data_IF_431963049238
#
_entry.id   IF_431963049238
#
_cell.length_a   1.000
_cell.length_b   1.000
_cell.length_c   1.000
_cell.angle_alpha   90.00
_cell.angle_beta   90.00
_cell.angle_gamma   90.00
#
_symmetry.space_group_name_H-M   'P 1'
#
loop_
_entity.id
_entity.type
_entity.pdbx_description
1 polymer ?
#
# COMPACT_ATOMS: atom_id res chain seq x y z
N UNK A 1 4.48 -4.91 -3.25
CA UNK A 1 3.71 -3.70 -3.07
C UNK A 1 5.27 -2.66 -2.77
N UNK A 2 5.15 -1.15 -3.31
CA UNK A 2 6.04 -0.19 -2.72
C UNK A 2 5.04 0.62 -2.41
N UNK A 3 5.54 1.55 -0.95
CA UNK A 3 4.95 2.51 -0.98
C UNK A 3 6.13 4.03 -0.87
N UNK A 4 5.55 5.00 -0.42
CA UNK A 4 6.49 6.45 -0.37
C UNK A 4 7.55 6.17 0.40
N UNK A 5 7.09 5.42 1.52
CA UNK A 5 8.02 5.27 2.92
C UNK A 5 9.35 4.28 2.54
N UNK A 6 8.82 3.14 1.77
CA UNK A 6 10.15 2.10 0.69
C UNK A 6 10.54 2.88 -0.69
N UNK A 7 10.40 3.50 -0.53
CA UNK A 7 11.23 3.87 -2.19
C UNK A 7 11.77 5.66 -1.60
N UNK A 8 11.58 6.39 -0.50
CA UNK A 8 12.39 7.34 -0.39
C UNK A 8 13.94 7.29 -0.94
N UNK A 9 14.36 7.85 -2.25
CA UNK A 9 15.88 8.05 -2.25
C UNK A 9 16.69 8.42 -1.21
N UNK A 10 16.46 9.35 -0.33
CA UNK A 10 17.31 9.88 0.77
C UNK A 10 16.54 10.48 1.86
N UNK A 11 16.24 9.79 3.21
CA UNK A 11 15.30 10.98 4.49
C UNK A 11 14.98 9.43 5.20
N UNK A 12 14.67 9.93 6.40
CA UNK A 12 14.47 9.23 7.54
C UNK A 12 13.45 7.84 7.11
N UNK A 13 12.53 8.37 6.30
CA UNK A 13 11.48 6.96 5.81
C UNK A 13 12.28 5.79 5.58
N UNK A 14 12.92 5.40 5.00
CA UNK A 14 13.76 4.21 4.77
C UNK A 14 14.61 3.84 6.40
N UNK A 15 15.08 4.83 6.43
CA UNK A 15 15.94 4.13 7.59
C UNK A 15 14.23 3.34 9.10
N UNK A 16 13.58 4.60 9.14
CA UNK A 16 12.35 3.84 10.32
C UNK A 16 11.76 2.52 9.05
N UNK A 17 11.64 2.28 8.20
CA UNK A 17 10.88 0.91 7.60
C UNK A 17 12.29 0.09 8.01
N UNK A 18 13.59 0.06 7.42
CA UNK A 18 14.73 -0.53 8.09
C UNK A 18 14.39 -1.06 9.50
N UNK A 19 13.97 -0.21 10.56
CA UNK A 19 14.07 -0.33 11.99
C UNK A 19 12.93 -1.23 11.80
N UNK A 20 11.63 -1.30 11.51
CA UNK A 20 10.73 -1.70 11.58
C UNK A 20 11.31 -3.58 11.17
N UNK A 21 11.72 -3.57 9.96
CA UNK A 21 12.36 -4.81 9.20
C UNK A 21 13.11 -5.70 10.38
N UNK A 22 13.89 -4.79 10.92
CA UNK A 22 15.26 -5.69 12.38
C UNK A 22 14.40 -6.13 13.48
N UNK A 23 13.30 -4.87 13.83
CA UNK A 23 12.43 -5.49 14.92
C UNK A 23 11.27 -7.20 14.63
N UNK A 24 11.31 -7.07 12.99
CA UNK A 24 10.66 -8.07 12.85
C UNK A 24 11.22 -9.42 12.84
N UNK A 25 12.68 -9.46 12.84
CA UNK A 25 13.25 -10.50 12.88
C UNK A 25 13.59 -11.32 14.33
N UNK A 26 12.87 -10.80 15.32
CA UNK A 26 13.08 -10.84 16.89
C UNK A 26 11.51 -10.46 17.07
N UNK A 27 10.23 -9.83 17.20
CA UNK A 27 9.41 -9.56 17.27
C UNK A 27 7.86 -9.97 16.60
N UNK A 28 7.11 -10.85 16.89
CA UNK A 28 6.65 -12.06 16.50
C UNK A 28 5.18 -10.32 15.34
N UNK A 29 4.73 -9.53 16.57
CA UNK A 29 3.75 -8.65 15.91
C UNK A 29 4.48 -7.45 15.49
N UNK A 30 6.05 -7.02 15.67
CA UNK A 30 6.25 -6.49 14.10
C UNK A 30 6.23 -7.21 12.97
N UNK A 31 6.74 -8.53 13.06
CA UNK A 31 6.61 -8.79 12.22
C UNK A 31 4.95 -9.52 11.38
N UNK A 32 4.54 -9.45 11.98
CA UNK A 32 2.80 -8.97 11.22
C UNK A 32 2.74 -7.63 10.85
N UNK A 33 2.91 -6.95 11.38
CA UNK A 33 2.92 -5.47 11.29
C UNK A 33 3.34 -5.55 10.05
N UNK A 34 4.87 -5.88 9.72
CA UNK A 34 5.71 -5.60 8.78
C UNK A 34 5.15 -6.65 7.27
N UNK A 35 4.74 -7.54 7.65
CA UNK A 35 3.90 -7.95 6.73
C UNK A 35 2.76 -7.83 6.29
N UNK A 36 1.65 -7.37 6.92
CA UNK A 36 0.26 -6.79 6.77
C UNK A 36 0.90 -5.57 5.53
N UNK A 37 1.85 -4.37 6.08
CA UNK A 37 2.41 -3.44 4.90
C UNK A 37 2.81 -3.98 3.54
N UNK A 38 3.68 -4.89 3.51
CA UNK A 38 4.22 -5.44 2.55
C UNK A 38 3.35 -6.14 1.69
N UNK A 39 2.57 -7.22 2.13
CA UNK A 39 1.22 -7.90 2.04
C UNK A 39 -0.04 -7.17 1.96
N UNK A 40 -0.74 -6.75 0.76
CA UNK A 40 -2.09 -5.74 0.36
C UNK A 40 -3.11 -7.31 -0.34
N UNK A 41 -3.75 -7.37 0.58
CA UNK A 41 -4.55 -8.36 -0.17
C UNK A 41 -5.64 -7.55 -1.43
N UNK A 42 -6.45 -7.96 -2.60
CA UNK A 42 -7.03 -6.88 -3.16
C UNK A 42 -7.43 -6.22 -2.74
N UNK A 43 -8.68 -6.58 -1.81
CA UNK A 43 -9.55 -5.92 -0.93
C UNK A 43 -9.62 -6.53 0.65
N UNK A 44 -9.99 -5.33 1.36
CA UNK A 44 -9.92 -4.78 2.69
C UNK A 44 -11.11 -4.77 2.99
N UNK A 45 -11.89 -5.57 4.22
CA UNK A 45 -13.15 -5.19 4.76
C UNK A 45 -12.94 -4.91 6.10
N UNK A 46 -13.71 -3.75 6.82
CA UNK A 46 -13.36 -3.29 8.37
C UNK A 46 -14.73 -3.32 9.16
N UNK A 47 -15.22 -3.85 9.66
CA UNK A 47 -16.29 -3.48 11.26
C UNK A 47 -15.73 -2.01 11.49
N UNK A 48 -15.80 -0.99 11.07
CA UNK A 48 -15.37 0.04 12.52
C UNK A 48 -16.13 0.13 14.06
N UNK A 49 -17.08 -0.46 13.63
CA UNK A 49 -17.87 -0.11 15.25
C UNK A 49 -17.01 -1.53 16.13
N UNK A 50 -17.01 -2.56 15.35
CA UNK A 50 -15.82 -3.57 16.39
C UNK A 50 -14.39 -3.71 16.16
N UNK A 51 -13.72 -3.01 15.35
CA UNK A 51 -12.42 -2.91 14.74
C UNK A 51 -12.58 -1.34 15.00
N UNK A 52 -12.11 -0.15 16.02
CA UNK A 52 -11.70 0.63 14.85
C UNK A 52 -10.84 1.15 14.52
N UNK A 53 -9.52 0.30 15.07
CA UNK A 53 -8.05 0.23 13.86
C UNK A 53 -7.99 0.00 13.01
N UNK A 54 -9.12 -0.57 12.62
CA UNK A 54 -8.85 -1.60 10.87
C UNK A 54 -7.71 -2.64 11.30
N UNK A 55 -7.82 -3.48 12.14
CA UNK A 55 -7.23 -4.51 12.20
C UNK A 55 -7.07 -5.96 11.84
N UNK A 56 -9.04 -6.15 11.67
CA UNK A 56 -9.36 -7.54 10.99
C UNK A 56 -9.72 -7.00 9.95
N UNK A 57 -9.16 -7.15 8.92
CA UNK A 57 -10.19 -7.83 7.48
C UNK A 57 -11.11 -8.52 7.66
N UNK A 58 -12.42 -8.53 6.94
CA UNK A 58 -13.30 -9.78 7.02
C UNK A 58 -13.50 -10.25 5.62
N UNK A 59 -12.76 -9.46 4.36
CA UNK A 59 -12.54 -9.22 3.38
C UNK A 59 -12.80 -11.07 3.40
N UNK A 60 -11.94 -11.68 3.30
CA UNK A 60 -11.70 -13.21 3.49
C UNK A 60 -12.58 -14.27 3.41
N UNK A 61 -13.98 -13.56 4.79
CA UNK A 61 -14.53 -14.40 5.16
C UNK A 61 -15.86 -14.78 4.57
N UNK A 62 -16.60 -15.73 4.06
CA UNK A 62 -17.80 -16.63 3.27
C UNK A 62 -18.68 -15.85 3.85
N UNK A 63 -19.10 -15.34 5.18
CA UNK A 63 -20.26 -14.37 5.36
C UNK A 63 -19.92 -13.20 5.10
N UNK A 64 -19.61 -12.37 4.79
CA UNK A 64 -19.40 -10.60 4.23
C UNK A 64 -19.35 -10.45 3.07
N UNK A 65 -19.45 -12.01 2.01
CA UNK A 65 -19.07 -11.79 0.70
C UNK A 65 -20.75 -10.98 -0.03
N UNK A 66 -21.48 -10.72 0.41
CA UNK A 66 -22.58 -10.15 -0.29
C UNK A 66 -22.54 -8.65 0.18
N UNK A 67 -21.56 -8.61 1.58
CA UNK A 67 -21.20 -6.83 1.60
C UNK A 67 -20.20 -6.04 1.00
N UNK A 68 -18.85 -6.97 0.63
CA UNK A 68 -18.30 -7.09 -0.25
C UNK A 68 -19.00 -6.80 -1.90
N UNK A 69 -19.80 -8.01 -2.08
CA UNK A 69 -20.52 -7.69 -3.45
C UNK A 69 -21.34 -5.86 -3.86
N UNK A 70 -21.93 -5.61 -2.58
CA UNK A 70 -22.26 -4.04 -2.70
C UNK A 70 -21.55 -3.05 -2.39
N UNK A 71 -20.63 -3.07 -1.91
CA UNK A 71 -19.34 -1.87 -1.57
C UNK A 71 -19.00 -1.63 -3.19
N UNK A 72 -18.29 -3.05 -3.89
CA UNK A 72 -18.02 -3.00 -5.31
C UNK A 72 -18.64 -2.12 -6.10
N UNK A 73 -20.21 -2.71 -6.45
CA UNK A 73 -20.65 -1.58 -6.94
C UNK A 73 -21.07 -0.18 -6.82
N UNK A 74 -20.94 0.31 -5.31
CA UNK A 74 -20.94 1.31 -5.10
C UNK A 74 -19.94 1.88 -5.68
N UNK A 75 -18.43 1.73 -5.27
CA UNK A 75 -17.72 2.39 -6.02
C UNK A 75 -16.88 1.97 -6.92
N UNK A 76 -18.16 1.22 -8.29
CA UNK A 76 -18.20 1.32 -9.37
C UNK A 76 -18.93 2.36 -10.19
N UNK A 77 -19.77 2.28 -9.61
CA UNK A 77 -21.13 3.33 -9.98
C UNK A 77 -20.11 5.09 -9.45
N UNK A 78 -19.08 5.00 -8.30
CA UNK A 78 -18.52 6.31 -8.10
C UNK A 78 -17.10 6.18 -9.17
N UNK A 79 -16.85 5.29 -9.77
CA UNK A 79 -15.75 5.76 -10.79
C UNK A 79 -16.39 6.19 -11.98
N UNK A 80 -16.75 5.54 -12.52
CA UNK A 80 -18.34 6.02 -13.49
C UNK A 80 -18.79 7.21 -13.85
N UNK A 81 -19.35 7.95 -12.04
CA UNK A 81 -19.49 9.30 -12.32
C UNK A 81 -18.40 10.78 -12.43
N UNK A 82 -17.25 9.93 -11.98
CA UNK A 82 -15.80 10.36 -11.69
C UNK A 82 -15.29 10.71 -13.28
N UNK A 83 -15.55 10.35 -13.70
CA UNK A 83 -15.20 9.44 -15.07
C UNK A 83 -13.53 8.99 -15.11
N UNK A 84 -13.57 8.22 -14.12
CA UNK A 84 -12.04 7.42 -13.86
C UNK A 84 -11.95 5.91 -15.23
N UNK A 85 -11.28 6.41 -15.51
CA UNK A 85 -11.09 5.07 -16.78
C UNK A 85 -9.84 3.80 -15.92
N UNK A 86 -9.46 4.43 -14.45
CA UNK A 86 -8.53 3.21 -14.16
C UNK A 86 -7.31 3.05 -14.30
N UNK A 87 -6.45 4.21 -15.10
CA UNK A 87 -5.48 4.40 -15.63
C UNK A 87 -4.55 3.91 -14.52
N UNK A 88 -3.81 3.46 -14.89
CA UNK A 88 -2.50 3.62 -14.28
C UNK A 88 -1.27 3.49 -15.31
N UNK A 89 -0.50 4.95 -14.63
CA UNK A 89 0.61 5.34 -15.82
C UNK A 89 2.08 4.68 -15.53
N UNK A 90 2.26 4.03 -13.87
CA UNK A 90 3.53 3.46 -14.13
C UNK A 90 3.44 1.66 -13.86
N UNK A 91 4.30 1.09 -14.36
CA UNK A 91 4.25 -0.46 -14.02
C UNK A 91 4.45 -1.08 -12.36
N UNK A 92 3.50 -1.50 -12.28
CA UNK A 92 3.45 -2.09 -10.89
C UNK A 92 4.51 -3.14 -10.17
N UNK A 93 4.60 -2.49 -9.02
CA UNK A 93 5.75 -3.38 -8.80
C UNK A 93 5.21 -4.48 -7.55
N UNK A 94 5.64 -5.91 -8.03
CA UNK A 94 5.25 -7.26 -7.31
C UNK A 94 5.47 -7.04 -5.82
N UNK A 95 4.74 -8.44 -5.58
CA UNK A 95 5.16 -8.71 -4.55
C UNK A 95 6.76 -9.63 -4.48
N UNK A 96 7.72 -8.99 -3.30
CA UNK A 96 9.19 -9.55 -3.35
C UNK A 96 10.30 -9.03 -4.82
N UNK A 97 10.01 -8.01 -5.21
CA UNK A 97 10.21 -6.79 -6.15
C UNK A 97 10.79 -5.75 -4.99
N UNK A 98 12.13 -5.44 -4.91
CA UNK A 98 12.78 -4.78 -4.24
C UNK A 98 12.56 -3.38 -4.64
N UNK A 99 11.91 -2.20 -4.16
CA UNK A 99 11.15 -0.78 -4.90
C UNK A 99 12.29 -0.08 -5.33
N UNK A 100 12.23 0.55 -6.53
CA UNK A 100 13.31 1.39 -6.99
C UNK A 100 12.62 2.63 -6.35
N UNK A 101 14.16 2.91 -6.24
CA UNK A 101 14.09 4.26 -4.97
C UNK A 101 13.49 5.48 -6.39
N UNK A 102 12.68 6.25 -5.98
CA UNK A 102 12.62 7.33 -6.60
C UNK A 102 13.65 8.30 -6.56
N UNK A 103 14.46 8.50 -7.49
CA UNK A 103 15.69 8.99 -7.30
C UNK A 103 14.94 10.76 -7.84
N UNK A 104 15.79 12.01 -7.17
CA UNK A 104 15.35 13.25 -7.61
C UNK A 104 15.75 13.05 -9.12
N UNK A 105 14.62 13.98 -9.79
CA UNK A 105 15.26 14.35 -11.12
C UNK A 105 16.81 14.67 -11.66
N UNK A 106 17.61 14.35 -12.03
CA UNK A 106 18.56 14.81 -12.73
C UNK A 106 18.84 16.37 -13.16
N UNK A 107 18.94 17.32 -12.03
CA UNK A 107 19.61 18.73 -11.93
C UNK A 107 20.15 18.41 -13.88
N UNK A 108 19.14 19.09 -14.58
CA UNK A 108 20.02 19.56 -15.53
C UNK A 108 21.31 20.82 -15.45
N UNK A 109 22.36 20.80 -15.35
CA UNK A 109 23.44 21.70 -14.95
C UNK A 109 22.98 22.55 -16.49
N UNK A 110 22.02 23.56 -16.11
CA UNK A 110 22.47 24.57 -17.75
C UNK A 110 23.91 24.70 -17.52
N UNK A 111 24.46 24.75 -18.86
CA UNK A 111 25.98 25.07 -19.25
C UNK A 111 25.52 26.99 -19.37
N UNK A 112 26.55 27.53 -18.55
CA UNK A 112 27.31 28.49 -18.51
C UNK A 112 27.76 29.30 -20.08
N UNK A 113 27.27 29.82 -20.74
CA UNK A 113 27.95 30.86 -21.86
C UNK A 113 28.56 31.81 -21.06
#
# INVERSE_FOLDING_TARGET
HATHINRAASGDGLSYFRSWEDAAKTNAEAAETVRRYKERPREELYDLTADPHEQRSLAAEPQHTGRLAEMRTRLEAWLREQNDQLTVFNEPLFLGQEATPILPAATKQKGKQ
#
